data_IF_818608833659
#
_entry.id   IF_818608833659
#
_cell.length_a   1.000
_cell.length_b   1.000
_cell.length_c   1.000
_cell.angle_alpha   90.00
_cell.angle_beta   90.00
_cell.angle_gamma   90.00
#
_symmetry.space_group_name_H-M   'P 1'
#
loop_
_entity.id
_entity.type
_entity.pdbx_description
1 polymer ?
#
# COMPACT_ATOMS: atom_id res chain seq x y z
N UNK A 1 -22.11 -9.70 24.08
CA UNK A 1 -21.69 -9.15 23.64
C UNK A 1 -20.65 -9.35 23.31
N UNK A 2 -20.86 -9.48 23.49
CA UNK A 2 -19.44 -9.32 22.89
C UNK A 2 -19.59 -8.89 21.35
N UNK A 3 -19.89 -7.93 20.92
CA UNK A 3 -19.74 -7.60 20.23
C UNK A 3 -17.93 -7.29 19.70
N UNK A 4 -17.97 -7.59 18.47
CA UNK A 4 -16.47 -7.63 17.95
C UNK A 4 -16.11 -5.87 18.15
N UNK A 5 -15.17 -5.45 19.03
CA UNK A 5 -14.86 -4.04 19.03
C UNK A 5 -14.34 -3.79 17.86
N UNK A 6 -13.55 -4.86 16.76
CA UNK A 6 -12.97 -4.54 15.97
C UNK A 6 -13.69 -4.48 14.20
N UNK A 7 -15.11 -4.27 14.78
CA UNK A 7 -15.93 -4.48 13.16
C UNK A 7 -15.64 -3.28 12.16
N UNK A 8 -15.05 -2.00 12.67
CA UNK A 8 -14.37 -0.79 11.72
C UNK A 8 -13.00 -0.97 10.99
N UNK A 9 -12.42 -2.07 11.80
CA UNK A 9 -11.26 -2.87 11.02
C UNK A 9 -11.14 -3.46 9.81
N UNK A 10 -12.82 -4.39 9.91
CA UNK A 10 -13.30 -5.53 9.21
C UNK A 10 -12.10 -6.74 9.37
N UNK A 11 -12.68 -7.57 8.28
CA UNK A 11 -12.07 -9.19 8.91
C UNK A 11 -10.41 -8.81 9.00
N UNK A 12 -9.70 -9.49 9.44
CA UNK A 12 -8.46 -10.20 9.77
C UNK A 12 -7.41 -9.98 8.70
N UNK A 13 -6.43 -9.39 8.96
CA UNK A 13 -5.64 -9.61 7.39
C UNK A 13 -4.61 -10.93 7.39
N UNK A 14 -5.58 -11.95 7.49
CA UNK A 14 -4.97 -13.10 7.38
C UNK A 14 -3.84 -13.49 6.54
N UNK A 15 -3.03 -14.56 6.11
CA UNK A 15 -2.14 -14.61 4.93
C UNK A 15 -2.46 -14.92 3.63
N UNK A 16 -3.74 -15.50 3.54
CA UNK A 16 -4.26 -15.23 2.52
C UNK A 16 -5.18 -14.26 1.83
N UNK A 17 -5.75 -13.23 2.53
CA UNK A 17 -6.29 -12.51 2.34
C UNK A 17 -5.22 -10.93 1.88
N UNK A 18 -4.22 -11.34 2.34
CA UNK A 18 -2.70 -10.54 2.69
C UNK A 18 -2.59 -10.82 1.25
N UNK A 19 -2.08 -11.97 0.63
CA UNK A 19 -2.06 -12.96 -0.62
C UNK A 19 -2.83 -11.83 -1.73
N UNK A 20 -4.18 -12.13 -1.66
CA UNK A 20 -5.28 -11.25 -2.24
C UNK A 20 -5.22 -10.32 -2.59
N UNK A 21 -4.94 -9.39 -1.89
CA UNK A 21 -4.42 -7.95 -1.69
C UNK A 21 -3.69 -7.62 -2.84
N UNK A 22 -2.86 -8.24 -2.44
CA UNK A 22 -1.47 -8.08 -3.04
C UNK A 22 -1.38 -8.42 -4.44
N UNK A 23 -1.88 -9.54 -5.48
CA UNK A 23 -2.52 -9.28 -6.83
C UNK A 23 -3.42 -8.91 -7.19
N UNK A 24 -4.69 -8.32 -6.39
CA UNK A 24 -5.25 -7.21 -6.47
C UNK A 24 -4.54 -5.68 -6.94
N UNK A 25 -3.61 -5.67 -6.09
CA UNK A 25 -2.88 -4.07 -5.97
C UNK A 25 -2.13 -4.02 -7.61
N UNK A 26 -1.36 -5.54 -7.91
CA UNK A 26 -0.74 -5.78 -9.06
C UNK A 26 -1.20 -5.48 -9.86
N UNK A 27 -2.56 -5.85 -10.10
CA UNK A 27 -3.22 -5.73 -11.26
C UNK A 27 -4.09 -4.61 -11.61
N UNK A 28 -4.30 -3.76 -10.43
CA UNK A 28 -4.74 -3.05 -11.00
C UNK A 28 -4.44 -1.37 -10.09
N UNK A 29 -3.85 -1.00 -9.69
CA UNK A 29 -3.39 -0.21 -8.68
C UNK A 29 -1.59 0.08 -8.63
N UNK A 30 -1.39 -0.08 -10.00
CA UNK A 30 0.04 0.12 -10.02
C UNK A 30 0.55 1.68 -9.83
N UNK A 31 -0.23 2.18 -10.43
CA UNK A 31 -0.07 3.64 -10.59
C UNK A 31 -0.25 4.83 -9.24
N UNK A 32 -1.15 4.03 -8.67
CA UNK A 32 -1.47 4.44 -7.11
C UNK A 32 -0.19 4.42 -6.18
N UNK A 33 0.19 3.12 -6.55
CA UNK A 33 1.00 2.70 -5.84
C UNK A 33 2.81 3.63 -6.11
N UNK A 34 3.02 3.55 -7.51
CA UNK A 34 4.22 4.90 -7.78
C UNK A 34 3.47 6.04 -7.10
N UNK A 35 2.48 6.66 -7.08
CA UNK A 35 1.99 7.28 -6.52
C UNK A 35 2.55 7.95 -4.95
N UNK A 36 2.18 6.58 -4.21
CA UNK A 36 2.88 6.92 -3.00
C UNK A 36 4.41 6.61 -2.74
N UNK A 37 4.88 6.07 -3.68
CA UNK A 37 6.20 5.60 -3.93
C UNK A 37 7.08 7.05 -4.13
N UNK A 38 6.72 7.86 -4.98
CA UNK A 38 7.44 9.11 -5.61
C UNK A 38 7.17 9.97 -4.45
N UNK A 39 6.00 10.34 -3.83
CA UNK A 39 5.30 11.25 -2.92
C UNK A 39 5.89 11.19 -1.83
N UNK A 40 6.18 9.81 -1.37
CA UNK A 40 7.25 9.44 -0.15
C UNK A 40 8.57 9.19 0.35
N UNK A 41 8.91 8.78 -0.84
CA UNK A 41 10.13 8.76 -0.92
C UNK A 41 10.98 9.73 -1.56
N UNK A 42 10.35 10.84 -2.34
CA UNK A 42 11.16 11.13 -3.14
C UNK A 42 11.82 10.33 -4.24
N UNK A 43 11.80 9.37 -5.11
CA UNK A 43 12.24 8.84 -5.60
C UNK A 43 11.49 9.08 -6.76
N UNK A 44 12.04 10.26 -7.44
CA UNK A 44 12.06 10.28 -9.15
C UNK A 44 12.06 9.44 -10.00
N UNK A 45 13.51 8.88 -9.73
CA UNK A 45 13.93 7.68 -10.49
C UNK A 45 13.08 6.55 -10.98
N UNK A 46 12.08 6.30 -10.22
CA UNK A 46 10.81 5.33 -10.24
C UNK A 46 10.26 5.46 -11.23
N UNK A 47 10.39 4.12 -12.16
CA UNK A 47 9.25 4.26 -13.29
C UNK A 47 7.82 3.07 -13.10
N UNK A 48 8.70 2.18 -12.55
CA UNK A 48 8.15 0.73 -12.06
C UNK A 48 7.28 0.53 -10.61
N UNK A 49 6.71 -0.41 -10.29
CA UNK A 49 6.60 -0.74 -9.05
C UNK A 49 6.15 -2.07 -9.04
N UNK A 50 6.04 -2.63 -7.96
CA UNK A 50 5.48 -4.19 -7.95
C UNK A 50 5.20 -4.39 -6.53
N UNK A 51 4.41 -5.22 -6.34
CA UNK A 51 4.02 -5.45 -5.01
C UNK A 51 4.36 -7.02 -4.54
N UNK A 52 5.61 -6.78 -3.23
CA UNK A 52 5.95 -8.13 -3.22
C UNK A 52 4.89 -8.60 -2.10
N UNK A 53 4.44 -8.21 -0.99
CA UNK A 53 4.44 -8.61 0.22
C UNK A 53 3.23 -7.54 0.60
N UNK A 54 2.24 -7.72 1.90
CA UNK A 54 1.57 -6.31 2.96
C UNK A 54 1.91 -7.27 4.12
N UNK A 55 1.83 -6.98 5.24
CA UNK A 55 1.60 -7.06 6.47
C UNK A 55 0.88 -5.85 7.39
N UNK A 56 0.88 -5.76 8.59
CA UNK A 56 -0.02 -5.14 9.38
C UNK A 56 0.41 -3.75 9.54
N UNK A 57 1.55 -3.92 9.08
CA UNK A 57 2.67 -2.48 9.39
C UNK A 57 3.49 -1.75 8.13
N UNK A 58 3.10 -2.03 6.96
CA UNK A 58 2.95 -1.55 5.89
C UNK A 58 3.21 -2.58 4.26
N UNK A 59 3.82 -1.99 3.60
CA UNK A 59 3.59 -2.41 2.11
C UNK A 59 5.59 -3.07 1.37
N UNK A 60 5.97 -4.34 1.27
CA UNK A 60 6.92 -4.36 0.39
C UNK A 60 6.45 -4.54 -0.77
N UNK A 61 7.42 -3.51 -1.64
CA UNK A 61 7.65 -3.39 -3.32
C UNK A 61 9.04 -3.42 -3.77
N UNK A 62 9.00 -4.10 -4.65
CA UNK A 62 10.07 -4.23 -5.77
C UNK A 62 9.73 -2.80 -6.44
N UNK A 63 10.94 -1.63 -6.84
CA UNK A 63 10.85 -0.68 -7.49
C UNK A 63 11.79 -0.37 -8.79
N UNK A 64 11.47 -0.15 -9.76
CA UNK A 64 12.49 -0.11 -10.83
C UNK A 64 12.27 1.09 -11.73
N UNK A 65 13.56 1.41 -12.26
CA UNK A 65 13.58 2.39 -13.00
C UNK A 65 15.15 3.01 -13.44
N UNK A 66 15.18 3.87 -14.76
CA UNK A 66 16.84 3.76 -15.15
C UNK A 66 17.60 3.06 -14.74
N UNK A 67 17.51 1.93 -15.29
CA UNK A 67 18.43 0.62 -14.90
C UNK A 67 18.28 -0.14 -13.78
N UNK A 68 17.54 0.33 -12.69
CA UNK A 68 18.05 0.06 -11.60
C UNK A 68 16.79 -0.90 -10.90
N UNK A 69 16.52 -1.97 -9.89
CA UNK A 69 15.57 -2.46 -9.31
C UNK A 69 16.17 -2.23 -7.99
N UNK A 70 15.23 -1.89 -6.82
CA UNK A 70 15.55 -1.48 -5.52
C UNK A 70 14.65 -2.22 -4.77
N UNK A 71 14.49 -3.29 -3.50
CA UNK A 71 13.59 -3.23 -2.58
C UNK A 71 13.15 -1.86 -2.02
N UNK A 72 12.29 -1.95 -1.41
CA UNK A 72 11.32 -0.37 -0.79
C UNK A 72 10.41 -0.80 -0.20
N UNK A 73 10.11 -0.27 1.30
CA UNK A 73 8.85 -0.63 1.89
C UNK A 73 8.18 1.02 2.21
N UNK A 74 6.66 1.00 2.06
CA UNK A 74 5.96 1.74 2.45
C UNK A 74 5.21 1.61 3.96
N UNK A 75 5.67 2.29 4.81
CA UNK A 75 5.01 1.71 6.43
C UNK A 75 3.84 2.44 6.14
N UNK A 76 2.59 2.23 6.94
CA UNK A 76 2.03 2.78 7.73
C UNK A 76 1.91 3.89 8.65
N UNK A 77 1.16 4.66 8.66
CA UNK A 77 1.15 5.63 9.93
C UNK A 77 1.01 4.82 11.16
N UNK A 78 -0.15 3.93 11.18
CA UNK A 78 0.02 3.08 11.88
C UNK A 78 -0.90 2.25 12.09
N UNK A 79 -0.82 0.83 12.41
CA UNK A 79 -1.10 -0.88 12.05
C UNK A 79 -2.06 -0.89 11.91
N UNK A 80 -2.25 -1.55 10.85
CA UNK A 80 -3.57 -2.34 10.12
C UNK A 80 -4.23 -3.15 10.48
N UNK A 81 -5.43 -3.69 11.41
CA UNK A 81 -5.19 -4.98 12.27
C UNK A 81 -6.65 -5.43 11.35
N UNK A 82 -7.21 -5.31 10.11
CA UNK A 82 -7.95 -5.45 9.20
C UNK A 82 -7.86 -5.13 8.14
N UNK A 83 -8.79 -5.93 7.22
CA UNK A 83 -9.36 -5.45 5.44
C UNK A 83 -9.71 -4.36 5.19
N UNK A 84 -10.50 -3.83 6.06
CA UNK A 84 -10.88 -2.15 5.81
C UNK A 84 -10.13 -1.26 6.79
N UNK A 85 -9.26 -1.86 7.45
CA UNK A 85 -8.37 -0.76 7.97
C UNK A 85 -7.50 -0.40 7.06
N UNK A 86 -6.84 -1.36 6.41
CA UNK A 86 -6.03 -1.45 5.14
C UNK A 86 -5.78 -0.34 4.24
N UNK A 87 -7.82 -0.79 3.60
CA UNK A 87 -8.14 -0.07 2.44
C UNK A 87 -8.23 1.66 3.09
N UNK A 88 -9.13 1.99 4.31
CA UNK A 88 -9.00 3.28 4.21
C UNK A 88 -7.62 3.85 4.22
N UNK A 89 -6.70 3.13 5.34
CA UNK A 89 -5.12 3.55 5.36
C UNK A 89 -4.54 4.07 3.95
N UNK A 90 -4.46 2.86 3.22
CA UNK A 90 -3.85 3.08 2.00
C UNK A 90 -4.81 4.08 1.00
N UNK A 91 -6.15 3.79 1.07
CA UNK A 91 -6.75 4.85 0.45
C UNK A 91 -6.06 6.15 0.55
N UNK A 92 -6.18 7.05 2.03
CA UNK A 92 -5.55 8.08 2.39
C UNK A 92 -4.29 8.16 2.16
N UNK A 93 -3.26 7.19 2.10
CA UNK A 93 -1.73 7.57 1.25
C UNK A 93 -1.85 7.71 0.24
N UNK A 94 -2.64 7.16 -0.84
CA UNK A 94 -2.82 7.06 -2.28
C UNK A 94 -3.40 9.01 -2.70
N UNK A 95 -4.73 8.72 -1.77
CA UNK A 95 -4.96 10.37 -2.31
C UNK A 95 -4.31 11.72 -1.87
N UNK A 96 -3.66 11.30 -0.59
CA UNK A 96 -2.31 12.50 -0.09
C UNK A 96 -1.64 12.26 -1.23
N UNK A 97 -0.85 11.31 -1.82
CA UNK A 97 0.14 11.33 -2.60
C UNK A 97 -0.14 11.65 -4.02
N UNK A 98 -1.30 11.83 -4.36
CA UNK A 98 -1.65 12.08 -5.73
C UNK A 98 -1.78 13.26 -5.63
N UNK A 99 -2.57 14.01 -4.25
CA UNK A 99 -2.94 15.63 -4.37
C UNK A 99 -0.98 16.36 -4.03
N UNK A 100 -0.23 15.67 -3.31
CA UNK A 100 1.11 16.16 -3.51
C UNK A 100 2.18 16.30 -4.97
N UNK A 101 1.83 15.11 -5.51
CA UNK A 101 2.69 15.25 -6.96
C UNK A 101 1.72 15.94 -7.84
N UNK A 102 0.42 16.42 -7.88
CA UNK A 102 -0.72 17.04 -8.85
C UNK A 102 -0.84 15.73 -9.67
N UNK A 103 -1.36 14.91 -9.58
CA UNK A 103 -1.94 13.42 -10.19
C UNK A 103 -2.95 13.49 -10.31
N UNK A 104 -4.12 14.45 -9.97
CA UNK A 104 -5.55 14.26 -9.77
C UNK A 104 -6.24 14.29 -11.24
#
# INVERSE_FOLDING_TARGET
MASSPNNSDGVPLTEKRRIAIANHLNQDHLEDMLACVKAQEGADWVEQVRIISLDTAGINLEVSGSERVHPLRLDFPVPVMGVLAFKRTLGTMITESRAKLGWE
#
